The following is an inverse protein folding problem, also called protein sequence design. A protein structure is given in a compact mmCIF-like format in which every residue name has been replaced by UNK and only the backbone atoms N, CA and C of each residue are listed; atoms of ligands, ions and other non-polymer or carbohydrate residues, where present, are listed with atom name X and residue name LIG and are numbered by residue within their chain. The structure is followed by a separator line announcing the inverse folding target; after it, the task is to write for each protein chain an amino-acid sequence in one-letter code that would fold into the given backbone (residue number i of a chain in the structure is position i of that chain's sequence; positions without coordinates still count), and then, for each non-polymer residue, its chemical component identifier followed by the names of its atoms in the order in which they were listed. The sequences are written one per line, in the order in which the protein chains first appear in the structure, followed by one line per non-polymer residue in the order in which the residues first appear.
data_IF_469130759708
#
_entry.id   IF_469130759708
#
_cell.length_a   1.000
_cell.length_b   1.000
_cell.length_c   1.000
_cell.angle_alpha   90.00
_cell.angle_beta   90.00
_cell.angle_gamma   90.00
#
_symmetry.space_group_name_H-M   'P 1'
#
loop_
_entity.id
_entity.type
_entity.pdbx_description
1 polymer ?
#
# COMPACT_ATOMS: atom_id res chain seq x y z
N UNK A 1 -7.57 -37.91 7.93
CA UNK A 1 -8.60 -38.11 8.41
C UNK A 1 -9.09 -37.98 9.95
N UNK A 2 -9.85 -37.13 10.06
CA UNK A 2 -10.63 -36.89 11.49
C UNK A 2 -12.21 -36.51 10.79
N UNK A 3 -12.82 -37.41 11.44
CA UNK A 3 -14.30 -37.17 11.22
C UNK A 3 -15.04 -36.49 12.85
N UNK A 4 -15.73 -35.43 12.34
CA UNK A 4 -16.47 -34.63 12.89
C UNK A 4 -18.04 -35.26 12.76
N UNK A 5 -18.54 -35.77 14.10
CA UNK A 5 -19.89 -36.42 14.67
C UNK A 5 -20.70 -35.29 14.83
N UNK A 6 -22.15 -35.45 14.25
CA UNK A 6 -23.06 -34.51 14.71
C UNK A 6 -23.75 -34.80 15.90
N UNK A 7 -24.30 -34.00 16.47
CA UNK A 7 -24.98 -33.67 17.81
C UNK A 7 -26.06 -32.72 17.40
N UNK A 8 -27.40 -33.39 17.13
CA UNK A 8 -28.45 -32.11 17.03
C UNK A 8 -28.90 -31.80 18.29
N UNK A 9 -28.85 -30.16 18.27
CA UNK A 9 -29.45 -29.40 19.73
C UNK A 9 -30.64 -29.04 19.39
N UNK A 10 -31.74 -29.81 20.33
CA UNK A 10 -33.17 -29.05 19.81
C UNK A 10 -33.34 -27.79 20.22
N UNK A 11 -33.99 -27.02 19.40
CA UNK A 11 -34.62 -25.97 19.90
C UNK A 11 -35.90 -25.66 21.12
N UNK A 12 -35.46 -25.15 22.15
CA UNK A 12 -36.53 -24.57 23.03
C UNK A 12 -36.68 -23.30 22.89
N UNK A 13 -38.05 -22.78 22.19
CA UNK A 13 -38.49 -21.59 21.83
C UNK A 13 -39.05 -20.74 23.41
N UNK A 14 -37.80 -20.04 23.88
CA UNK A 14 -38.20 -18.84 24.70
C UNK A 14 -37.88 -17.50 24.54
N UNK A 15 -38.80 -16.70 24.14
CA UNK A 15 -39.17 -15.15 23.74
C UNK A 15 -38.25 -14.40 24.83
N UNK A 16 -37.13 -13.37 24.13
CA UNK A 16 -36.22 -12.60 25.02
C UNK A 16 -36.20 -11.37 23.81
N UNK A 17 -36.71 -10.33 24.81
CA UNK A 17 -36.68 -8.76 23.91
C UNK A 17 -35.39 -8.80 23.36
N UNK A 18 -35.55 -7.90 22.45
CA UNK A 18 -33.93 -7.23 22.00
C UNK A 18 -33.41 -7.04 22.73
N UNK A 19 -32.08 -6.24 23.33
CA UNK A 19 -31.74 -5.16 23.81
C UNK A 19 -31.38 -4.02 22.85
N UNK A 20 -32.30 -3.04 23.42
CA UNK A 20 -32.02 -1.81 22.75
C UNK A 20 -30.22 -1.43 22.72
N UNK A 21 -30.08 -1.02 21.21
CA UNK A 21 -28.90 -0.93 21.27
C UNK A 21 -28.22 0.61 20.91
N UNK A 22 -29.03 1.04 21.60
CA UNK A 22 -28.74 2.77 22.10
C UNK A 22 -27.84 2.97 22.71
N UNK A 23 -26.27 3.45 22.26
CA UNK A 23 -25.22 4.29 23.29
C UNK A 23 -24.68 3.69 24.71
N UNK A 24 -23.37 2.84 24.42
CA UNK A 24 -22.38 2.82 25.56
C UNK A 24 -21.35 3.27 24.93
N UNK A 25 -21.64 4.89 24.69
CA UNK A 25 -20.12 4.87 24.57
C UNK A 25 -19.06 4.51 26.12
N UNK A 26 -18.28 4.11 25.40
CA UNK A 26 -17.26 3.84 26.31
C UNK A 26 -16.17 5.08 26.77
N UNK A 27 -16.09 5.12 28.24
CA UNK A 27 -15.50 6.15 28.33
C UNK A 27 -13.62 6.24 28.33
N UNK A 28 -13.32 7.38 27.86
CA UNK A 28 -11.57 6.93 27.62
C UNK A 28 -10.84 6.67 28.86
N UNK A 29 -9.57 6.16 28.59
CA UNK A 29 -9.18 6.08 29.83
C UNK A 29 -8.13 7.20 30.28
N UNK A 30 -7.88 7.25 31.40
CA UNK A 30 -7.37 8.66 31.97
C UNK A 30 -5.99 8.87 31.45
N UNK A 31 -6.07 10.00 31.32
CA UNK A 31 -4.94 10.65 30.79
C UNK A 31 -3.50 10.15 31.66
N UNK A 32 -2.90 9.88 31.62
CA UNK A 32 -1.36 9.24 32.38
C UNK A 32 -0.80 8.25 32.10
N UNK A 33 0.50 8.25 32.18
CA UNK A 33 1.42 6.97 31.87
C UNK A 33 1.30 5.49 31.79
N UNK A 34 1.50 5.35 30.53
CA UNK A 34 1.53 3.92 29.66
C UNK A 34 2.64 2.98 30.26
N UNK A 35 1.42 2.77 31.71
CA UNK A 35 2.08 1.38 32.40
C UNK A 35 2.08 0.31 31.64
N UNK A 36 3.28 -1.02 31.37
CA UNK A 36 2.75 -2.51 30.75
C UNK A 36 1.56 -3.44 31.56
N UNK A 37 0.43 -2.36 31.65
CA UNK A 37 -0.69 -3.22 32.04
C UNK A 37 -1.78 -2.79 31.89
N UNK A 38 -2.33 -2.33 31.00
CA UNK A 38 -3.44 -1.77 29.87
C UNK A 38 -4.42 -3.15 29.92
N UNK A 39 -5.54 -2.79 31.15
CA UNK A 39 -6.67 -3.71 30.95
C UNK A 39 -7.70 -3.61 29.70
N UNK A 40 -7.87 -4.45 28.74
CA UNK A 40 -8.97 -5.01 27.78
C UNK A 40 -10.22 -5.29 28.36
N UNK A 41 -11.20 -4.18 27.56
CA UNK A 41 -13.04 -4.57 28.06
C UNK A 41 -13.63 -6.28 28.17
N UNK A 42 -12.42 -6.94 27.77
CA UNK A 42 -12.13 -8.29 27.43
C UNK A 42 -11.54 -9.45 28.14
N UNK A 43 -11.11 -9.15 29.59
CA UNK A 43 -11.11 -10.01 30.08
C UNK A 43 -9.53 -10.99 30.37
N UNK A 44 -8.69 -11.34 28.89
CA UNK A 44 -7.74 -12.23 28.59
C UNK A 44 -6.48 -10.92 28.98
N UNK A 45 -5.88 -11.78 29.98
CA UNK A 45 -4.52 -11.08 30.71
C UNK A 45 -3.44 -11.91 29.97
N UNK A 46 -3.25 -11.87 28.65
CA UNK A 46 -1.32 -12.30 28.23
C UNK A 46 -0.33 -11.71 29.26
N UNK A 47 0.48 -12.75 29.65
CA UNK A 47 1.46 -12.40 30.51
C UNK A 47 2.75 -11.82 29.79
N UNK A 48 3.24 -10.74 29.45
CA UNK A 48 4.64 -10.60 28.98
C UNK A 48 4.83 -10.59 27.45
N UNK A 49 4.13 -10.65 26.60
CA UNK A 49 4.45 -10.28 25.04
C UNK A 49 3.59 -9.09 24.84
N UNK A 50 3.92 -8.13 24.63
CA UNK A 50 3.42 -6.67 23.87
C UNK A 50 3.23 -7.50 22.56
N UNK A 51 2.05 -7.74 21.87
CA UNK A 51 2.08 -8.75 20.43
C UNK A 51 1.82 -7.31 19.58
N UNK A 52 2.65 -7.69 18.55
CA UNK A 52 2.50 -6.33 17.17
C UNK A 52 1.22 -5.70 17.20
N UNK A 53 0.65 -6.49 17.02
CA UNK A 53 -1.11 -6.29 16.97
C UNK A 53 -2.03 -5.84 18.10
N UNK A 54 -1.49 -5.69 19.06
CA UNK A 54 -2.02 -4.74 19.73
C UNK A 54 -1.54 -3.47 19.92
N UNK A 55 -0.19 -3.19 19.28
CA UNK A 55 0.17 -1.73 19.33
C UNK A 55 -1.32 -1.27 17.73
N UNK A 56 -1.31 -2.17 16.81
CA UNK A 56 -1.83 -1.65 15.32
C UNK A 56 -3.76 -1.28 16.53
N UNK A 57 -4.02 -2.35 17.34
CA UNK A 57 -5.73 -2.45 17.56
C UNK A 57 -5.60 -1.31 18.18
N UNK A 58 -4.41 -0.52 19.79
CA UNK A 58 -4.43 0.36 20.50
C UNK A 58 -4.59 2.21 19.61
N UNK A 59 -3.25 1.86 18.14
CA UNK A 59 -3.17 2.83 17.24
C UNK A 59 -4.53 3.30 16.61
N UNK A 60 -5.40 2.14 16.17
CA UNK A 60 -6.50 2.25 15.62
C UNK A 60 -7.91 3.02 16.26
N UNK A 61 -7.66 2.97 17.75
CA UNK A 61 -8.25 3.07 19.09
C UNK A 61 -8.03 5.06 18.67
N UNK A 62 -6.93 5.16 18.88
CA UNK A 62 -6.30 6.44 18.87
C UNK A 62 -6.86 7.34 17.61
N UNK A 63 -6.74 6.49 16.63
CA UNK A 63 -7.44 7.03 15.03
C UNK A 63 -8.45 7.43 15.31
N UNK A 64 -9.35 6.90 16.09
CA UNK A 64 -11.28 6.98 16.18
C UNK A 64 -11.68 8.23 16.81
N UNK A 65 -10.81 8.42 17.68
CA UNK A 65 -10.29 9.53 18.71
C UNK A 65 -10.18 10.81 17.98
N UNK A 66 -9.19 10.73 17.65
CA UNK A 66 -8.26 12.22 17.21
C UNK A 66 -8.40 12.26 15.37
N UNK A 67 -8.87 11.67 14.79
CA UNK A 67 -8.96 12.00 13.57
C UNK A 67 -10.96 11.38 12.70
N UNK A 68 -10.81 9.92 13.10
CA UNK A 68 -11.90 9.30 12.49
C UNK A 68 -13.19 9.84 13.24
N UNK A 69 -13.87 10.42 14.78
CA UNK A 69 -14.84 11.39 15.02
C UNK A 69 -14.93 13.08 14.74
N UNK A 70 -13.69 13.51 14.77
CA UNK A 70 -14.01 14.50 14.62
C UNK A 70 -14.06 15.03 12.92
N UNK A 71 -13.45 14.50 12.40
CA UNK A 71 -14.11 14.26 11.05
C UNK A 71 -15.20 12.89 10.37
N UNK A 72 -15.91 12.81 11.04
CA UNK A 72 -17.36 11.94 11.07
C UNK A 72 -17.99 11.96 9.35
N UNK A 73 -18.24 13.61 9.29
CA UNK A 73 -19.24 13.66 8.44
C UNK A 73 -18.28 13.12 7.11
N UNK A 74 -16.98 13.52 6.30
CA UNK A 74 -15.63 12.98 5.73
C UNK A 74 -16.12 11.50 5.58
N UNK A 75 -16.21 10.33 6.84
CA UNK A 75 -16.13 9.11 6.75
C UNK A 75 -17.03 8.89 6.64
N UNK A 76 -18.45 9.33 6.50
CA UNK A 76 -19.71 8.68 6.38
C UNK A 76 -19.98 8.85 4.93
N UNK A 77 -19.47 9.72 3.86
CA UNK A 77 -19.13 9.90 2.56
C UNK A 77 -18.67 8.72 2.03
N UNK A 78 -16.97 8.65 2.55
CA UNK A 78 -16.31 7.17 2.22
C UNK A 78 -17.12 6.16 2.60
N UNK A 79 -18.05 5.91 3.56
CA UNK A 79 -18.58 4.57 3.90
C UNK A 79 -19.97 3.99 2.86
N UNK A 80 -20.02 5.61 2.11
CA UNK A 80 -21.44 4.98 1.05
C UNK A 80 -20.40 4.95 0.22
N UNK A 81 -19.36 5.37 -0.21
CA UNK A 81 -18.61 4.60 -1.89
C UNK A 81 -17.44 5.70 -1.81
N UNK A 82 -16.56 5.24 -2.70
CA UNK A 82 -15.10 5.89 -3.14
C UNK A 82 -15.06 6.28 -4.63
N UNK A 83 -14.34 7.93 -4.63
CA UNK A 83 -14.31 8.34 -5.83
C UNK A 83 -12.84 8.93 -5.96
N UNK A 84 -11.75 8.34 -6.27
CA UNK A 84 -10.55 8.44 -6.37
C UNK A 84 -10.34 9.18 -7.91
N UNK A 85 -9.37 9.64 -7.32
CA UNK A 85 -8.81 11.24 -8.90
C UNK A 85 -8.32 9.90 -9.12
N UNK A 86 -7.16 9.44 -8.42
CA UNK A 86 -5.86 9.16 -9.05
C UNK A 86 -5.58 7.79 -8.68
N UNK A 87 -5.00 6.52 -9.36
CA UNK A 87 -4.16 5.70 -9.51
C UNK A 87 -2.77 5.25 -9.12
N UNK A 88 -2.21 5.15 -7.57
CA UNK A 88 -0.91 5.53 -7.74
C UNK A 88 -0.30 3.90 -7.27
N UNK A 89 0.35 3.71 -7.64
CA UNK A 89 1.38 2.02 -8.05
C UNK A 89 3.23 2.77 -7.21
N UNK A 90 2.69 2.13 -6.34
CA UNK A 90 4.27 2.30 -5.58
C UNK A 90 5.05 1.20 -4.88
N UNK A 91 6.54 1.02 -4.21
CA UNK A 91 6.68 -0.05 -4.20
C UNK A 91 6.02 -0.48 -2.31
N UNK A 92 5.84 -1.48 -1.61
CA UNK A 92 5.35 -1.97 -0.36
C UNK A 92 6.92 -1.71 0.39
N UNK A 93 7.79 -1.02 0.35
CA UNK A 93 8.68 -0.06 1.36
C UNK A 93 7.84 0.46 2.53
N UNK A 94 8.28 -0.12 3.68
CA UNK A 94 7.55 -0.12 5.12
C UNK A 94 7.58 1.71 5.41
N UNK A 95 9.02 2.01 4.93
CA UNK A 95 9.44 3.30 5.03
C UNK A 95 8.17 4.24 4.42
N UNK A 96 7.03 3.98 3.58
CA UNK A 96 6.77 5.00 2.88
C UNK A 96 5.49 4.46 2.76
N UNK A 97 4.42 5.87 3.61
CA UNK A 97 3.26 5.84 3.52
C UNK A 97 2.57 7.14 2.93
N UNK A 98 1.97 6.55 1.59
CA UNK A 98 1.74 7.59 0.24
C UNK A 98 0.27 8.70 0.84
N UNK A 99 -0.10 8.47 1.44
CA UNK A 99 -1.05 9.39 2.16
C UNK A 99 -0.28 10.46 2.70
N UNK A 100 0.44 9.80 3.56
CA UNK A 100 1.20 10.82 4.31
C UNK A 100 2.31 11.52 3.72
N UNK A 101 3.01 11.27 2.99
CA UNK A 101 4.10 11.85 1.87
C UNK A 101 3.09 12.99 1.16
N UNK A 102 2.12 12.74 0.76
CA UNK A 102 1.40 13.84 -0.64
C UNK A 102 0.25 14.37 0.76
N UNK A 103 0.32 14.52 1.41
CA UNK A 103 -0.67 14.82 2.38
C UNK A 103 -2.46 14.84 2.32
N UNK A 104 -2.20 13.30 0.93
CA UNK A 104 -3.60 13.06 0.11
C UNK A 104 -4.69 12.55 1.41
N UNK A 105 -5.90 12.76 1.41
CA UNK A 105 -6.88 12.08 2.61
C UNK A 105 -6.98 10.61 2.04
N UNK A 106 -7.94 9.82 2.84
CA UNK A 106 -8.57 9.13 2.50
C UNK A 106 -9.64 8.49 1.69
N UNK A 107 -9.45 8.29 0.49
CA UNK A 107 -10.28 8.30 -0.70
C UNK A 107 -9.98 8.41 -1.98
N UNK A 108 -9.27 10.06 -1.49
CA UNK A 108 -8.16 10.45 -2.96
C UNK A 108 -7.87 9.57 -3.54
N UNK A 109 -6.71 8.80 -3.20
CA UNK A 109 -5.93 7.95 -4.24
C UNK A 109 -6.49 6.29 -3.97
N UNK A 110 -6.25 5.64 -5.03
CA UNK A 110 -6.57 4.32 -4.75
C UNK A 110 -5.64 4.10 -5.19
N UNK A 111 -4.30 2.71 -4.62
CA UNK A 111 -2.96 2.41 -4.18
C UNK A 111 -3.38 1.03 -4.50
N UNK A 112 -2.17 0.79 -5.35
CA UNK A 112 -1.72 -0.25 -5.89
C UNK A 112 0.19 -0.40 -5.01
N UNK A 113 0.61 -1.88 -4.83
CA UNK A 113 1.97 -1.90 -4.03
C UNK A 113 2.06 -3.41 -4.28
N UNK A 114 3.77 -3.10 -4.48
CA UNK A 114 4.53 -4.35 -4.67
C UNK A 114 5.59 -4.30 -4.82
N UNK A 115 6.70 -4.92 -4.34
CA UNK A 115 8.09 -5.05 -4.69
C UNK A 115 8.96 -4.35 -5.62
N UNK A 116 8.98 -2.96 -5.31
CA UNK A 116 9.74 -2.70 -6.39
C UNK A 116 8.74 -1.38 -7.35
N UNK A 117 7.69 -1.21 -7.12
CA UNK A 117 6.64 -0.61 -8.13
C UNK A 117 6.33 -1.27 -9.62
N UNK A 118 6.55 -2.21 -9.31
CA UNK A 118 6.68 -3.06 -10.95
C UNK A 118 5.21 -2.91 -11.17
N UNK A 119 5.12 -3.20 -12.82
CA UNK A 119 3.66 -3.19 -13.64
C UNK A 119 4.38 -4.55 -14.36
N UNK A 120 4.10 -5.40 -13.27
CA UNK A 120 4.14 -6.67 -14.72
C UNK A 120 3.10 -7.00 -16.09
N UNK A 121 3.79 -7.73 -17.19
CA UNK A 121 2.66 -7.10 -18.33
C UNK A 121 1.48 -8.48 -18.25
N UNK A 122 2.16 -9.56 -17.37
CA UNK A 122 1.15 -10.54 -17.34
C UNK A 122 0.66 -11.13 -16.06
N UNK A 123 0.27 -10.11 -15.27
CA UNK A 123 -0.01 -10.45 -13.63
C UNK A 123 -2.10 -10.13 -13.47
N UNK A 124 -2.51 -11.05 -13.42
CA UNK A 124 -4.42 -10.44 -13.30
C UNK A 124 -4.32 -9.94 -11.98
N UNK A 125 -3.53 -9.86 -11.06
CA UNK A 125 -3.86 -9.01 -9.83
C UNK A 125 -3.89 -7.50 -9.92
N UNK A 126 -2.45 -7.43 -10.89
CA UNK A 126 -2.44 -5.86 -11.49
C UNK A 126 -3.43 -5.24 -12.31
N UNK A 127 -4.24 -6.30 -13.03
CA UNK A 127 -4.32 -6.09 -14.69
C UNK A 127 -5.95 -5.50 -13.64
N UNK A 128 -6.57 -6.43 -12.66
CA UNK A 128 -7.76 -6.08 -12.30
C UNK A 128 -7.55 -4.89 -11.53
N UNK A 129 -6.89 -4.15 -10.72
CA UNK A 129 -6.78 -3.04 -9.92
C UNK A 129 -6.31 -2.15 -10.86
N UNK A 130 -5.96 -1.78 -12.31
CA UNK A 130 -6.02 -1.20 -13.13
C UNK A 130 -7.09 -1.26 -14.13
N UNK A 131 -7.66 -2.17 -14.40
CA UNK A 131 -9.16 -2.08 -14.73
C UNK A 131 -10.10 -1.23 -13.84
N UNK A 132 -10.35 -1.75 -12.57
CA UNK A 132 -11.23 -1.09 -11.62
C UNK A 132 -10.86 0.33 -11.68
N UNK A 133 -9.83 0.55 -11.76
CA UNK A 133 -9.08 2.11 -11.31
C UNK A 133 -9.81 3.01 -12.60
N UNK A 134 -9.39 2.36 -14.09
CA UNK A 134 -9.53 3.19 -15.47
C UNK A 134 -11.43 3.06 -15.87
N UNK A 135 -11.71 1.88 -15.43
CA UNK A 135 -12.94 1.45 -16.11
C UNK A 135 -14.11 1.75 -15.29
N UNK A 136 -14.14 1.89 -13.68
CA UNK A 136 -15.22 1.36 -12.48
C UNK A 136 -14.57 2.96 -12.15
N UNK A 137 -13.37 2.98 -11.58
CA UNK A 137 -13.66 4.24 -10.63
C UNK A 137 -13.32 5.60 -11.90
N UNK A 138 -12.71 5.75 -12.75
CA UNK A 138 -12.76 6.63 -13.88
C UNK A 138 -11.68 7.02 -13.12
N UNK A 139 -10.44 7.08 -12.73
CA UNK A 139 -8.97 8.10 -12.56
C UNK A 139 -8.82 8.81 -13.47
N UNK A 140 -8.82 9.98 -13.37
CA UNK A 140 -7.88 10.94 -14.05
C UNK A 140 -6.06 10.62 -14.07
N UNK A 141 -5.53 10.44 -13.20
CA UNK A 141 -4.25 10.46 -13.23
C UNK A 141 -3.58 8.78 -12.63
N UNK A 142 -2.75 8.23 -13.56
CA UNK A 142 -2.08 6.93 -13.00
C UNK A 142 -0.59 7.07 -13.00
N UNK A 143 -0.49 7.09 -11.42
CA UNK A 143 0.65 7.51 -10.97
C UNK A 143 1.83 6.02 -10.76
N UNK A 144 3.29 6.07 -11.42
CA UNK A 144 3.92 5.12 -11.05
C UNK A 144 5.42 6.30 -10.27
N UNK A 145 5.45 5.07 -8.97
CA UNK A 145 6.20 6.24 -7.47
C UNK A 145 7.49 5.26 -7.54
N UNK A 146 8.46 5.43 -7.71
CA UNK A 146 9.95 4.73 -7.09
C UNK A 146 10.38 5.50 -6.38
N UNK A 147 11.22 5.40 -5.64
CA UNK A 147 11.86 5.76 -4.61
C UNK A 147 13.68 5.76 -4.37
N UNK A 148 14.53 6.35 -3.70
CA UNK A 148 15.32 6.10 -3.56
C UNK A 148 16.03 5.03 -2.32
N UNK A 149 16.90 4.15 -2.32
CA UNK A 149 17.30 3.34 -2.03
C UNK A 149 16.35 2.11 -1.56
N UNK A 150 15.76 1.80 -3.10
CA UNK A 150 14.61 0.60 -3.32
C UNK A 150 15.74 -0.65 -2.98
N UNK A 151 14.77 -1.64 -1.91
CA UNK A 151 15.50 -3.04 -1.74
C UNK A 151 15.92 -4.04 -3.33
N UNK A 152 14.54 -3.53 -3.63
CA UNK A 152 14.21 -4.08 -5.16
C UNK A 152 15.55 -4.29 -6.12
N UNK A 153 15.18 -2.86 -6.92
CA UNK A 153 16.47 -2.69 -7.25
C UNK A 153 18.12 -3.03 -7.08
N UNK A 154 18.41 -2.14 -5.55
CA UNK A 154 19.43 -3.16 -5.09
C UNK A 154 19.84 -4.43 -5.36
N UNK A 155 18.48 -5.46 -5.14
CA UNK A 155 18.22 -6.61 -4.95
C UNK A 155 18.87 -7.21 -6.52
N UNK A 156 18.79 -6.36 -7.76
CA UNK A 156 19.14 -6.68 -9.03
C UNK A 156 20.88 -6.95 -9.42
N UNK A 157 21.34 -6.78 -8.34
CA UNK A 157 22.98 -6.91 -8.62
C UNK A 157 23.29 -8.19 -7.39
N UNK A 158 22.50 -8.65 -6.66
CA UNK A 158 22.71 -9.73 -5.80
C UNK A 158 22.34 -11.14 -6.75
N UNK A 159 23.01 -11.95 -6.33
CA UNK A 159 23.09 -13.89 -6.58
C UNK A 159 21.82 -14.28 -5.64
N UNK A 160 21.09 -14.39 -5.98
CA UNK A 160 20.13 -15.22 -4.69
C UNK A 160 19.18 -16.25 -4.74
N UNK A 161 19.41 -17.14 -3.75
CA UNK A 161 18.85 -18.65 -4.33
C UNK A 161 16.82 -18.49 -3.72
N UNK A 162 16.15 -16.93 -3.62
CA UNK A 162 15.11 -16.96 -3.16
C UNK A 162 14.07 -17.80 -4.49
N UNK A 163 13.04 -18.33 -3.95
CA UNK A 163 12.09 -18.77 -5.12
C UNK A 163 10.99 -17.69 -6.05
N UNK A 164 11.20 -16.27 -5.38
CA UNK A 164 10.33 -15.32 -5.98
C UNK A 164 10.67 -14.23 -6.48
N UNK A 165 11.58 -14.23 -5.63
CA UNK A 165 12.20 -12.52 -6.19
C UNK A 165 12.90 -12.49 -7.17
N UNK A 166 13.94 -13.08 -7.73
CA UNK A 166 14.77 -13.01 -8.96
C UNK A 166 13.50 -13.25 -10.08
N UNK A 167 12.61 -14.09 -10.54
CA UNK A 167 11.43 -14.02 -11.18
C UNK A 167 10.56 -12.73 -11.49
N UNK A 168 10.54 -11.94 -10.39
CA UNK A 168 9.84 -11.01 -10.23
C UNK A 168 10.30 -9.81 -10.36
N UNK A 169 12.07 -9.71 -10.19
CA UNK A 169 12.97 -8.69 -10.23
C UNK A 169 13.14 -8.67 -12.09
N UNK A 170 12.85 -9.77 -13.02
CA UNK A 170 12.69 -9.88 -14.39
C UNK A 170 12.06 -8.71 -14.91
N UNK A 171 11.28 -8.13 -14.25
CA UNK A 171 10.46 -6.96 -15.04
C UNK A 171 10.88 -5.23 -14.73
N UNK A 172 12.11 -5.37 -13.80
CA UNK A 172 12.57 -4.47 -13.77
C UNK A 172 13.90 -4.47 -14.04
N UNK A 173 14.94 -5.27 -14.62
CA UNK A 173 16.35 -5.86 -15.11
C UNK A 173 16.51 -5.21 -16.92
N UNK A 174 15.50 -4.47 -17.35
CA UNK A 174 15.89 -3.71 -18.32
C UNK A 174 16.36 -2.23 -18.19
N UNK A 175 15.59 -1.79 -16.56
CA UNK A 175 15.71 -0.48 -16.52
C UNK A 175 17.95 -0.43 -15.94
N UNK A 176 17.70 -1.58 -15.43
CA UNK A 176 19.50 -1.69 -15.04
C UNK A 176 20.03 -1.79 -16.20
N UNK A 177 20.21 -2.63 -17.17
CA UNK A 177 20.86 -2.56 -18.41
C UNK A 177 20.75 -1.37 -18.95
N UNK A 178 19.77 -1.02 -19.16
CA UNK A 178 19.92 0.63 -19.87
C UNK A 178 20.79 1.74 -19.32
N UNK A 179 20.81 1.78 -17.75
CA UNK A 179 21.63 2.70 -16.79
C UNK A 179 23.36 2.34 -17.21
N UNK A 180 23.24 0.83 -17.35
CA UNK A 180 24.83 -0.11 -17.35
C UNK A 180 25.84 0.12 -18.50
N UNK A 181 24.97 0.64 -19.52
CA UNK A 181 25.18 0.85 -20.54
C UNK A 181 25.59 2.00 -21.11
N UNK A 182 25.14 2.88 -19.54
CA UNK A 182 25.69 4.04 -20.41
C UNK A 182 26.48 4.95 -19.20
N UNK A 183 26.40 4.11 -18.56
CA UNK A 183 27.51 4.21 -16.83
C UNK A 183 28.78 3.73 -17.53
N UNK A 184 29.84 4.16 -16.61
CA UNK A 184 31.27 3.13 -16.14
C UNK A 184 30.18 2.47 -14.97
N UNK A 185 31.52 1.41 -14.98
CA UNK A 185 31.28 0.57 -13.82
C UNK A 185 31.62 1.23 -12.11
N UNK A 186 30.97 1.39 -11.44
CA UNK A 186 30.98 2.81 -9.72
C UNK A 186 32.34 1.84 -9.62
N UNK A 187 33.03 2.80 -9.05
CA UNK A 187 34.33 2.62 -8.57
C UNK A 187 34.40 2.71 -6.80
N UNK A 188 33.28 3.61 -6.22
CA UNK A 188 33.13 4.08 -4.91
C UNK A 188 32.19 3.82 -4.35
N UNK A 189 31.79 3.81 -3.71
CA UNK A 189 30.32 3.62 -2.87
C UNK A 189 28.97 4.63 -3.35
N UNK A 190 29.76 5.75 -3.42
CA UNK A 190 28.96 6.76 -3.50
C UNK A 190 28.54 6.67 -5.36
N UNK A 191 29.28 6.71 -6.04
CA UNK A 191 29.24 5.83 -7.66
C UNK A 191 28.53 4.99 -7.35
N UNK A 192 28.34 3.65 -6.70
CA UNK A 192 27.76 2.81 -6.20
C UNK A 192 25.97 2.94 -5.78
N UNK A 193 25.92 3.99 -5.43
CA UNK A 193 24.61 4.81 -4.77
C UNK A 193 23.99 5.64 -5.86
N UNK A 194 25.06 6.10 -6.95
CA UNK A 194 24.33 7.15 -7.55
C UNK A 194 23.74 6.48 -8.69
N UNK A 195 24.44 5.40 -9.13
CA UNK A 195 24.16 4.32 -10.07
C UNK A 195 22.97 3.74 -9.95
N UNK A 196 22.48 3.12 -8.58
CA UNK A 196 21.60 2.73 -8.13
C UNK A 196 20.27 3.96 -8.69
N UNK A 197 20.45 5.29 -7.90
CA UNK A 197 19.30 6.48 -7.98
C UNK A 197 19.29 6.22 -9.56
N UNK A 198 20.02 6.34 -10.54
CA UNK A 198 19.86 6.34 -11.86
C UNK A 198 18.61 4.82 -12.22
N UNK A 199 19.07 3.62 -11.82
CA UNK A 199 18.25 2.47 -12.21
C UNK A 199 16.65 2.84 -11.50
N UNK A 200 16.85 3.45 -9.93
CA UNK A 200 15.73 3.54 -9.79
C UNK A 200 14.43 4.61 -10.11
N UNK A 201 15.39 5.67 -10.94
CA UNK A 201 13.95 6.64 -11.72
C UNK A 201 13.81 5.79 -13.00
N UNK A 202 15.21 5.52 -14.01
CA UNK A 202 14.81 4.44 -14.92
C UNK A 202 13.44 3.25 -14.51
N UNK A 203 13.87 2.86 -13.95
CA UNK A 203 12.88 1.53 -13.57
C UNK A 203 11.15 2.19 -13.24
N UNK A 204 11.05 3.77 -12.84
CA UNK A 204 9.70 4.07 -13.36
C UNK A 204 9.60 4.66 -14.17
N UNK A 205 10.46 4.85 -15.42
CA UNK A 205 10.39 5.22 -17.23
C UNK A 205 9.74 3.93 -17.56
N UNK A 206 10.65 2.81 -17.52
CA UNK A 206 10.24 1.38 -17.88
C UNK A 206 8.87 0.74 -17.20
N UNK A 207 8.46 1.20 -16.07
CA UNK A 207 7.43 0.40 -15.61
C UNK A 207 5.97 1.58 -16.21
N UNK A 208 6.48 2.85 -16.69
CA UNK A 208 4.95 3.12 -17.56
C UNK A 208 5.21 3.00 -19.12
N UNK A 209 6.32 2.64 -19.86
CA UNK A 209 6.39 1.28 -21.15
C UNK A 209 5.58 0.33 -20.90
N UNK A 210 5.54 -0.45 -19.61
CA UNK A 210 4.88 -1.50 -19.36
C UNK A 210 3.22 -1.13 -19.65
N UNK A 211 3.28 0.15 -18.80
CA UNK A 211 1.56 0.03 -18.41
C UNK A 211 1.22 0.62 -19.43
N UNK A 212 1.55 1.09 -20.75
CA UNK A 212 1.38 0.97 -21.99
C UNK A 212 0.92 -0.13 -23.41
N UNK A 213 1.34 -0.91 -22.37
CA UNK A 213 1.29 -2.24 -23.34
C UNK A 213 -0.49 -2.57 -22.56
N UNK A 214 -1.10 -2.18 -21.42
CA UNK A 214 -2.27 -2.34 -21.47
C UNK A 214 -3.25 -1.70 -22.36
N UNK A 215 -4.05 -2.37 -23.11
CA UNK A 215 -4.92 -1.75 -24.37
C UNK A 215 -6.12 -0.81 -23.73
N UNK A 216 -6.58 -1.28 -22.27
CA UNK A 216 -7.57 -0.74 -21.87
C UNK A 216 -6.97 0.71 -21.23
N UNK A 217 -5.29 0.88 -20.97
CA UNK A 217 -4.80 2.19 -20.18
C UNK A 217 -4.56 2.82 -21.74
N UNK A 218 -3.49 2.00 -22.49
CA UNK A 218 -3.20 2.88 -24.00
C UNK A 218 -4.73 3.63 -24.19
N UNK A 219 -5.99 2.52 -24.21
CA UNK A 219 -7.25 3.64 -25.39
C UNK A 219 -7.09 4.62 -24.39
N UNK A 220 -7.60 4.89 -23.17
CA UNK A 220 -7.64 5.91 -21.67
C UNK A 220 -6.75 7.09 -22.31
N UNK A 221 -6.40 6.84 -22.64
CA UNK A 221 -4.76 7.80 -22.89
C UNK A 221 -4.63 8.29 -23.97
N UNK A 222 -4.72 7.95 -25.30
CA UNK A 222 -5.20 8.25 -26.49
C UNK A 222 -6.55 8.98 -26.63
N UNK A 223 -7.53 8.48 -25.88
CA UNK A 223 -8.59 9.72 -25.37
C UNK A 223 -8.67 10.60 -24.54
N UNK A 224 -7.19 11.07 -24.31
CA UNK A 224 -7.40 12.19 -23.19
C UNK A 224 -8.24 11.96 -21.80
N UNK A 225 -8.68 10.94 -21.26
CA UNK A 225 -9.47 10.66 -20.10
C UNK A 225 -8.47 10.38 -19.11
N UNK A 226 -7.29 9.88 -19.31
CA UNK A 226 -6.67 9.91 -18.34
C UNK A 226 -4.83 10.05 -19.03
N UNK A 227 -4.52 10.82 -17.91
CA UNK A 227 -2.88 10.86 -17.47
C UNK A 227 -1.78 9.84 -16.86
N UNK A 228 -0.64 9.67 -17.71
CA UNK A 228 0.14 8.51 -17.04
C UNK A 228 1.61 9.75 -16.38
N UNK A 229 2.07 9.34 -15.61
CA UNK A 229 2.92 10.61 -14.32
C UNK A 229 3.97 9.67 -13.86
N UNK A 230 5.55 9.89 -13.99
CA UNK A 230 6.11 8.99 -13.17
C UNK A 230 6.37 9.61 -12.29
N UNK A 231 6.94 9.25 -10.57
CA UNK A 231 7.30 10.45 -9.48
C UNK A 231 8.62 9.59 -8.77
N UNK A 232 9.29 10.05 -8.02
CA UNK A 232 10.46 9.64 -7.68
C UNK A 232 10.67 10.41 -6.03
N UNK A 233 10.25 9.81 -5.35
CA UNK A 233 10.61 10.22 -3.43
C UNK A 233 11.56 9.59 -3.19
N UNK A 234 12.39 11.00 -2.38
CA UNK A 234 13.70 10.70 -2.14
C UNK A 234 13.55 10.34 -0.60
N UNK A 235 13.77 9.50 -0.31
CA UNK A 235 13.66 9.18 1.63
C UNK A 235 14.81 10.25 2.39
N UNK A 236 15.78 10.47 1.70
CA UNK A 236 16.67 11.05 2.75
C UNK A 236 16.25 12.65 3.12
N UNK A 237 15.43 13.18 2.40
CA UNK A 237 14.92 14.62 1.76
C UNK A 237 13.49 14.94 1.96
N UNK A 238 12.91 13.59 1.61
CA UNK A 238 11.42 13.89 1.88
C UNK A 238 11.07 14.75 0.89
N UNK A 239 11.47 14.39 -0.47
CA UNK A 239 11.34 15.12 -1.81
C UNK A 239 10.43 14.27 -2.26
N UNK A 240 9.09 14.85 -3.02
CA UNK A 240 8.79 14.09 -4.63
C UNK A 240 9.00 15.10 -5.84
N UNK A 241 9.19 14.31 -6.72
CA UNK A 241 9.75 14.81 -7.76
C UNK A 241 8.87 13.88 -9.30
N UNK A 242 8.45 15.02 -9.93
CA UNK A 242 7.99 14.63 -11.16
C UNK A 242 8.85 14.25 -12.30
N UNK A 243 9.26 12.92 -12.42
CA UNK A 243 10.29 12.50 -13.77
C UNK A 243 10.10 12.16 -15.18
N UNK A 244 9.05 11.68 -15.15
CA UNK A 244 8.22 11.82 -16.45
C UNK A 244 6.41 11.82 -16.27
#
# INVERSE_FOLDING_TARGET
MYLCSNDQLILRQGGRRQPDHSERFLEPPPKGEYNAGAHYPHGHRVRGVCIVIDKLLLGNFRFRETDFTPNIGHYRELASGQNPETLWIGCSDSRIQTGHITQARAGELFIQRNIGNIVPVHDWNFATVLEYAVVHLKVKDVVICGHSNCGAIRALDRESNDSYIPLWLNNAREAKTRIDSRIQAPETVREADERYRLIEQENVKLQIEHLMTYPLLKKAVDEKRVEVHGLYYDLATGELKKIA
#
